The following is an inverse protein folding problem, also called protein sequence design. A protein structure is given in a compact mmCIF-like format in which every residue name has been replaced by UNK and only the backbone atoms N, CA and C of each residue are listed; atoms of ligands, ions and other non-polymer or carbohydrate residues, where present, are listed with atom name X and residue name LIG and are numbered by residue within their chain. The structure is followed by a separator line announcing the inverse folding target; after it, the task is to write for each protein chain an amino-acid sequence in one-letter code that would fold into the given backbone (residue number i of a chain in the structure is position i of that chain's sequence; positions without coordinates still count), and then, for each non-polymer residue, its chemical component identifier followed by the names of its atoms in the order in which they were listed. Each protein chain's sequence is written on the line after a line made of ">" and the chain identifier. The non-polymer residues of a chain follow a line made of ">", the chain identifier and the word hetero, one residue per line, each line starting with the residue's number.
data_IF_827775725329
#
_entry.id   IF_827775725329
#
_cell.length_a   1.000
_cell.length_b   1.000
_cell.length_c   1.000
_cell.angle_alpha   90.00
_cell.angle_beta   90.00
_cell.angle_gamma   90.00
#
_symmetry.space_group_name_H-M   'P 1'
#
loop_
_entity.id
_entity.type
_entity.pdbx_description
1 polymer ?
#
# COMPACT_ATOMS: atom_id res chain seq x y z
N UNK A 1 -17.30 -3.14 -3.35
CA UNK A 1 -17.47 -3.94 -2.28
C UNK A 1 -19.00 -3.71 -2.30
N UNK A 2 -19.31 -2.63 -1.63
CA UNK A 2 -21.39 -2.10 -1.71
C UNK A 2 -21.86 -3.34 -3.01
N UNK A 3 -21.81 -3.00 -4.19
CA UNK A 3 -21.81 -3.70 -4.86
C UNK A 3 -22.27 -4.80 -5.05
N UNK A 4 -21.22 -5.70 -4.60
CA UNK A 4 -21.38 -7.20 -3.77
C UNK A 4 -22.31 -7.35 -2.74
N UNK A 5 -22.34 -6.43 -1.91
CA UNK A 5 -23.34 -6.75 -0.66
C UNK A 5 -24.66 -6.40 -0.95
N UNK A 6 -24.90 -5.50 -1.70
CA UNK A 6 -26.18 -5.26 -2.10
C UNK A 6 -26.61 -6.39 -3.10
N UNK A 7 -26.32 -6.75 -3.80
CA UNK A 7 -26.41 -7.93 -4.79
C UNK A 7 -26.48 -9.58 -4.25
N UNK A 8 -26.25 -9.34 -3.48
CA UNK A 8 -26.56 -11.01 -2.30
C UNK A 8 -27.42 -10.55 -1.63
N UNK A 9 -27.67 -9.46 -1.12
CA UNK A 9 -29.47 -9.08 -0.05
C UNK A 9 -30.91 -9.21 -1.51
N UNK A 10 -30.33 -8.81 -2.41
CA UNK A 10 -31.40 -8.42 -3.43
C UNK A 10 -31.39 -9.98 -4.30
N UNK A 11 -30.92 -11.15 -3.57
CA UNK A 11 -31.08 -12.20 -3.73
C UNK A 11 -30.27 -12.47 -5.55
N UNK A 12 -29.18 -11.41 -6.04
CA UNK A 12 -28.68 -11.95 -7.03
C UNK A 12 -27.32 -13.12 -6.91
N UNK A 13 -27.36 -13.56 -7.70
CA UNK A 13 -26.19 -14.75 -8.29
C UNK A 13 -24.72 -14.02 -7.96
N UNK A 14 -23.68 -14.66 -7.04
CA UNK A 14 -22.30 -14.16 -7.05
C UNK A 14 -21.83 -13.73 -8.48
N UNK A 15 -22.01 -14.73 -9.30
CA UNK A 15 -21.10 -14.90 -10.16
C UNK A 15 -21.43 -13.26 -11.26
N UNK A 16 -22.98 -13.66 -11.22
CA UNK A 16 -23.65 -12.22 -12.10
C UNK A 16 -22.92 -10.87 -11.26
N UNK A 17 -23.33 -10.86 -10.48
CA UNK A 17 -22.76 -9.67 -9.19
C UNK A 17 -21.23 -9.22 -9.74
N UNK A 18 -20.76 -10.42 -9.42
CA UNK A 18 -19.13 -9.94 -9.72
C UNK A 18 -18.69 -10.20 -11.06
N UNK A 19 -19.45 -10.24 -12.03
CA UNK A 19 -19.28 -9.68 -13.29
C UNK A 19 -19.58 -7.84 -13.91
N UNK A 20 -20.39 -7.51 -13.19
CA UNK A 20 -20.92 -6.09 -13.14
C UNK A 20 -19.58 -5.46 -11.99
N UNK A 21 -19.39 -5.87 -10.79
CA UNK A 21 -18.53 -5.45 -9.96
C UNK A 21 -17.35 -5.19 -10.64
N UNK A 22 -16.51 -6.51 -11.76
CA UNK A 22 -15.60 -6.15 -12.30
C UNK A 22 -15.50 -4.86 -13.77
N UNK A 23 -16.58 -4.55 -13.72
CA UNK A 23 -16.57 -3.29 -14.91
C UNK A 23 -16.50 -1.85 -14.19
N UNK A 24 -16.66 -1.75 -13.07
CA UNK A 24 -15.78 -0.76 -12.05
C UNK A 24 -14.51 -0.58 -12.20
N UNK A 25 -14.26 0.51 -12.58
CA UNK A 25 -12.56 0.73 -12.32
C UNK A 25 -11.96 0.67 -11.46
N UNK A 26 -10.70 0.04 -11.12
CA UNK A 26 -10.14 0.40 -9.24
C UNK A 26 -8.87 0.89 -9.84
N UNK A 27 -8.68 1.79 -9.01
CA UNK A 27 -7.10 3.05 -8.98
C UNK A 27 -7.16 3.13 -7.93
N UNK A 28 -6.53 2.27 -6.73
CA UNK A 28 -6.12 2.72 -5.66
C UNK A 28 -5.34 4.00 -5.60
N UNK A 29 -4.98 4.75 -6.21
CA UNK A 29 -3.90 6.18 -5.63
C UNK A 29 -5.40 7.26 -6.32
N UNK A 30 -6.04 6.78 -6.66
CA UNK A 30 -7.37 8.01 -7.27
C UNK A 30 -8.76 7.33 -7.05
N UNK A 31 -9.03 6.66 -5.97
CA UNK A 31 -10.51 6.49 -5.70
C UNK A 31 -11.39 7.28 -6.48
N UNK A 32 -12.28 6.53 -7.59
CA UNK A 32 -13.71 7.37 -7.74
C UNK A 32 -14.75 6.97 -7.46
N UNK A 33 -15.79 8.28 -7.08
CA UNK A 33 -16.90 7.66 -7.08
C UNK A 33 -17.83 7.01 -7.67
N UNK A 34 -18.67 6.03 -7.36
CA UNK A 34 -19.91 4.68 -8.09
C UNK A 34 -20.11 5.26 -9.27
N UNK A 35 -20.52 7.29 -9.05
CA UNK A 35 -21.51 7.65 -10.25
C UNK A 35 -20.22 8.35 -11.27
N UNK A 36 -19.19 8.28 -10.83
CA UNK A 36 -17.79 8.88 -12.19
C UNK A 36 -17.53 7.66 -12.92
N UNK A 37 -17.57 6.41 -12.34
CA UNK A 37 -17.31 4.96 -13.22
C UNK A 37 -18.71 4.91 -13.72
N UNK A 38 -19.97 4.78 -12.95
CA UNK A 38 -20.71 4.44 -14.23
C UNK A 38 -20.60 5.38 -15.42
N UNK A 39 -20.33 6.72 -15.41
CA UNK A 39 -20.11 8.01 -16.57
C UNK A 39 -19.05 7.82 -17.15
N UNK A 40 -17.96 6.67 -16.94
CA UNK A 40 -16.68 6.51 -17.82
C UNK A 40 -16.36 5.19 -18.04
N UNK A 41 -17.82 4.24 -18.14
CA UNK A 41 -18.10 2.66 -18.53
C UNK A 41 -19.21 2.64 -19.36
N UNK A 42 -18.85 2.94 -20.60
CA UNK A 42 -20.30 2.65 -21.42
C UNK A 42 -20.98 1.45 -21.29
N UNK A 43 -20.39 0.07 -20.92
CA UNK A 43 -20.66 -1.30 -20.82
C UNK A 43 -21.70 -1.28 -19.58
N UNK A 44 -21.26 -0.56 -18.60
CA UNK A 44 -21.85 -0.47 -17.29
C UNK A 44 -23.27 0.28 -17.44
N UNK A 45 -23.01 1.46 -18.24
CA UNK A 45 -24.29 2.14 -18.84
C UNK A 45 -25.35 1.55 -19.79
N UNK A 46 -24.97 0.81 -20.37
CA UNK A 46 -25.50 0.12 -21.29
C UNK A 46 -26.50 -1.68 -20.62
N UNK A 47 -25.79 -1.93 -19.13
CA UNK A 47 -26.24 -2.84 -18.48
C UNK A 47 -27.35 -2.59 -17.47
N UNK A 48 -27.00 -0.65 -17.28
CA UNK A 48 -28.17 -0.59 -16.25
C UNK A 48 -29.34 -0.14 -16.74
N UNK A 49 -29.73 0.28 -18.59
CA UNK A 49 -30.08 0.31 -19.43
C UNK A 49 -31.21 -1.13 -19.71
N UNK A 50 -30.47 -1.94 -20.16
CA UNK A 50 -31.01 -3.21 -20.72
C UNK A 50 -31.51 -4.31 -19.26
N UNK A 51 -31.10 -4.26 -17.79
CA UNK A 51 -31.78 -4.78 -17.52
C UNK A 51 -31.37 -4.16 -16.05
N UNK A 52 -33.63 -4.27 -15.72
CA UNK A 52 -33.78 -3.41 -14.76
C UNK A 52 -33.39 -4.31 -13.00
N UNK A 53 -33.11 -5.40 -12.98
CA UNK A 53 -31.62 -5.85 -11.66
C UNK A 53 -30.77 -5.04 -11.76
N UNK A 54 -30.04 -5.15 -12.46
CA UNK A 54 -28.65 -3.92 -12.51
C UNK A 54 -28.76 -2.65 -12.30
N UNK A 55 -30.05 -2.28 -12.83
CA UNK A 55 -30.58 -0.65 -12.53
C UNK A 55 -31.12 -0.98 -11.03
N UNK A 56 -31.83 -1.38 -10.81
CA UNK A 56 -32.19 -1.66 -8.93
C UNK A 56 -30.81 -1.64 -7.82
N UNK A 57 -30.16 -2.91 -8.69
CA UNK A 57 -28.82 -2.67 -8.18
C UNK A 57 -27.79 -1.70 -7.86
N UNK A 58 -28.09 -0.90 -8.36
CA UNK A 58 -26.77 0.28 -8.77
C UNK A 58 -27.48 1.70 -8.09
N UNK A 59 -28.68 1.37 -8.17
CA UNK A 59 -29.68 2.47 -7.30
C UNK A 59 -29.68 2.28 -5.78
N UNK A 60 -29.31 1.14 -5.42
CA UNK A 60 -29.03 0.89 -3.66
C UNK A 60 -27.87 1.15 -3.71
N UNK A 61 -27.15 0.11 -4.28
CA UNK A 61 -25.49 1.28 -4.03
C UNK A 61 -25.24 2.48 -4.13
N UNK A 62 -25.94 2.95 -5.08
CA UNK A 62 -25.28 4.69 -4.71
C UNK A 62 -25.95 5.04 -3.49
N UNK A 63 -26.88 4.76 -2.68
CA UNK A 63 -27.92 5.09 -2.13
C UNK A 63 -26.95 4.81 -0.19
N UNK A 64 -25.96 3.60 -0.89
CA UNK A 64 -25.33 3.47 0.18
C UNK A 64 -23.46 3.47 0.63
N UNK A 65 -23.79 4.25 -0.94
CA UNK A 65 -21.85 4.54 -1.29
C UNK A 65 -21.34 5.70 -0.18
N UNK A 66 -20.08 5.69 0.54
CA UNK A 66 -20.10 6.43 1.14
C UNK A 66 -20.59 6.27 2.68
N UNK A 67 -21.15 5.11 2.98
CA UNK A 67 -21.43 4.83 4.52
C UNK A 67 -20.66 3.90 5.23
N UNK A 68 -20.36 4.55 6.22
CA UNK A 68 -19.53 3.59 7.11
C UNK A 68 -20.11 2.14 7.33
N UNK A 69 -19.42 1.00 7.00
CA UNK A 69 -20.41 -0.63 7.26
C UNK A 69 -19.68 -1.24 8.68
N UNK A 70 -18.46 -0.92 8.89
CA UNK A 70 -17.79 -1.42 9.92
C UNK A 70 -17.10 -0.71 10.75
N UNK A 71 -16.84 -0.87 12.25
CA UNK A 71 -16.01 -0.58 13.23
C UNK A 71 -14.93 -1.26 13.27
N UNK A 72 -13.52 -0.64 12.96
CA UNK A 72 -12.59 -2.08 13.55
C UNK A 72 -11.75 -0.74 14.28
N UNK A 73 -10.57 -1.60 15.16
CA UNK A 73 -9.54 -1.33 15.43
C UNK A 73 -8.02 -1.06 14.60
N UNK A 74 -7.65 0.11 14.55
CA UNK A 74 -6.65 0.19 13.69
C UNK A 74 -5.10 -0.34 14.32
N UNK A 75 -4.43 -1.60 13.30
CA UNK A 75 -3.11 -2.55 13.87
C UNK A 75 -1.81 -1.89 14.83
N UNK A 76 -1.72 -0.49 14.29
CA UNK A 76 -0.61 0.12 14.60
C UNK A 76 -0.52 1.99 14.96
N UNK A 77 -2.02 2.15 14.71
CA UNK A 77 -2.38 3.79 14.85
C UNK A 77 -2.60 3.84 16.38
N UNK A 78 -1.98 4.95 16.60
CA UNK A 78 -2.13 5.29 18.28
C UNK A 78 -2.40 6.54 18.11
N UNK A 79 -3.63 7.31 18.89
CA UNK A 79 -3.43 8.95 18.52
C UNK A 79 -3.43 9.29 19.99
N UNK A 80 -2.53 10.70 19.57
CA UNK A 80 -2.00 11.26 21.13
C UNK A 80 -2.74 12.48 21.11
N UNK A 81 -2.83 13.02 22.37
CA UNK A 81 -3.37 13.93 22.49
C UNK A 81 -2.65 15.22 24.24
N UNK A 82 -2.88 16.19 24.26
CA UNK A 82 -2.25 17.19 25.20
C UNK A 82 -3.48 16.93 26.35
N UNK A 83 -4.37 16.16 26.33
CA UNK A 83 -5.39 16.55 27.20
C UNK A 83 -6.23 15.09 27.12
N UNK A 84 -7.21 14.89 27.62
CA UNK A 84 -8.20 13.91 28.00
C UNK A 84 -8.70 13.56 26.57
N UNK A 85 -9.01 12.52 26.09
CA UNK A 85 -9.09 12.02 24.71
C UNK A 85 -10.64 12.28 24.43
N UNK A 86 -11.87 11.80 25.74
CA UNK A 86 -12.96 12.07 25.88
C UNK A 86 -13.35 13.95 25.70
N UNK A 87 -12.38 14.75 25.74
CA UNK A 87 -13.11 15.86 25.24
C UNK A 87 -12.91 17.01 24.07
N UNK A 88 -12.50 15.73 23.25
CA UNK A 88 -11.87 16.56 22.05
C UNK A 88 -12.67 15.29 21.31
N UNK A 89 -12.79 14.13 21.29
CA UNK A 89 -13.83 12.89 20.69
C UNK A 89 -14.31 12.03 21.12
N UNK A 90 -15.71 11.18 20.68
CA UNK A 90 -16.16 10.07 21.25
C UNK A 90 -15.36 8.75 21.07
N UNK A 91 -15.68 8.06 21.84
CA UNK A 91 -14.36 6.70 22.69
C UNK A 91 -15.53 5.47 21.87
N UNK A 92 -15.14 4.59 21.62
CA UNK A 92 -15.36 3.49 21.08
C UNK A 92 -14.71 2.26 22.21
N UNK A 93 -15.37 1.40 22.50
CA UNK A 93 -14.84 -0.19 23.08
C UNK A 93 -15.07 -0.70 22.84
N UNK A 94 -14.45 -1.72 21.98
CA UNK A 94 -14.95 -3.49 21.48
C UNK A 94 -15.09 -3.98 22.66
N UNK A 95 -15.73 -5.00 22.53
CA UNK A 95 -16.51 -5.31 23.72
C UNK A 95 -15.48 -7.24 23.90
N UNK A 96 -15.62 -7.42 22.41
CA UNK A 96 -14.63 -9.02 22.26
C UNK A 96 -13.41 -8.49 22.32
N UNK A 97 -13.35 -6.92 22.28
CA UNK A 97 -11.12 -7.37 22.13
C UNK A 97 -10.59 -6.90 23.57
N UNK A 98 -9.75 -8.06 23.46
CA UNK A 98 -8.79 -7.93 24.64
C UNK A 98 -7.71 -6.59 24.66
N UNK A 99 -7.90 -5.81 23.76
CA UNK A 99 -6.86 -4.35 24.27
C UNK A 99 -7.73 -3.67 25.14
N UNK A 100 -6.85 -3.26 26.14
CA UNK A 100 -6.89 -2.29 27.34
C UNK A 100 -7.70 -0.89 26.57
N UNK A 101 -6.98 -0.08 25.44
CA UNK A 101 -7.75 1.14 25.18
C UNK A 101 -8.50 1.18 24.46
N UNK A 102 -9.32 2.04 24.63
CA UNK A 102 -10.37 2.53 23.28
C UNK A 102 -9.63 2.92 22.07
N UNK A 103 -10.72 2.75 21.19
CA UNK A 103 -10.31 3.79 19.61
C UNK A 103 -11.08 4.74 19.65
N UNK A 104 -10.89 5.53 18.49
CA UNK A 104 -11.91 7.05 18.58
C UNK A 104 -12.90 6.47 17.66
N UNK A 105 -13.87 7.01 17.79
CA UNK A 105 -15.22 6.97 17.31
C UNK A 105 -14.88 7.27 15.32
N UNK A 106 -13.86 8.25 15.55
CA UNK A 106 -13.51 9.35 14.21
C UNK A 106 -12.45 8.73 13.36
N UNK A 107 -12.48 8.51 11.98
CA UNK A 107 -11.71 8.29 11.44
C UNK A 107 -10.68 9.25 11.39
N UNK A 108 -9.40 8.89 10.09
CA UNK A 108 -8.18 9.37 10.71
C UNK A 108 -8.60 10.77 10.21
N UNK A 109 -9.09 11.48 9.20
CA UNK A 109 -9.32 12.88 8.97
C UNK A 109 -10.10 13.53 9.79
N UNK A 110 -11.20 12.88 10.28
CA UNK A 110 -12.08 13.54 11.66
C UNK A 110 -10.69 13.38 12.71
N UNK A 111 -10.15 12.89 13.16
CA UNK A 111 -9.07 12.45 14.37
C UNK A 111 -8.30 13.46 14.06
N UNK A 112 -7.51 14.03 12.69
CA UNK A 112 -6.47 14.67 12.72
C UNK A 112 -7.30 16.20 12.64
N UNK A 113 -8.38 16.46 11.84
CA UNK A 113 -9.19 17.91 12.36
C UNK A 113 -9.48 18.17 13.21
N UNK A 114 -9.86 17.35 14.27
CA UNK A 114 -10.29 16.94 15.61
C UNK A 114 -9.12 17.78 16.75
N UNK A 115 -7.44 17.80 15.65
CA UNK A 115 -6.24 18.27 16.74
C UNK A 115 -5.81 17.07 17.36
N UNK A 116 -5.78 15.85 16.90
CA UNK A 116 -5.08 14.92 17.45
C UNK A 116 -3.94 14.32 16.60
N UNK A 117 -3.00 13.93 17.03
CA UNK A 117 -2.16 13.58 16.34
C UNK A 117 -1.88 11.88 16.26
N UNK A 118 -1.84 11.23 15.34
CA UNK A 118 -1.83 9.93 15.06
C UNK A 118 -0.20 9.22 15.06
N UNK A 119 0.15 8.45 15.33
CA UNK A 119 1.30 7.74 15.56
C UNK A 119 1.04 6.52 15.43
N UNK A 120 1.94 5.41 14.43
CA UNK A 120 1.66 4.24 13.56
C UNK A 120 3.03 3.49 14.06
N UNK A 121 2.66 2.49 15.29
CA UNK A 121 4.02 1.75 15.31
C UNK A 121 3.59 0.21 14.82
N UNK A 122 4.12 0.23 13.93
CA UNK A 122 4.51 -0.89 12.58
C UNK A 122 5.62 -1.62 13.56
N UNK A 123 5.47 -2.85 14.25
CA UNK A 123 6.43 -4.10 13.89
C UNK A 123 7.08 -4.41 12.62
N UNK A 124 8.37 -5.33 12.45
CA UNK A 124 8.52 -5.71 11.17
C UNK A 124 8.92 -7.58 11.99
N UNK A 125 8.40 -8.12 11.77
CA UNK A 125 8.85 -9.39 11.70
C UNK A 125 9.98 -9.88 11.30
N UNK A 126 10.35 -9.71 9.67
CA UNK A 126 12.25 -9.81 9.19
C UNK A 126 12.79 -9.19 10.02
N UNK A 127 12.57 -7.93 10.84
CA UNK A 127 13.85 -7.67 11.68
C UNK A 127 13.88 -8.98 12.88
N UNK A 128 13.07 -9.23 13.13
CA UNK A 128 13.32 -10.25 14.44
C UNK A 128 13.72 -11.65 14.45
N UNK A 129 13.64 -12.15 12.85
CA UNK A 129 14.17 -13.07 12.03
C UNK A 129 15.88 -12.85 11.98
N UNK A 130 16.10 -11.48 11.78
CA UNK A 130 17.49 -10.89 11.50
C UNK A 130 18.38 -11.35 12.93
N UNK A 131 17.59 -10.80 13.96
CA UNK A 131 18.09 -10.74 14.74
C UNK A 131 18.35 -11.65 16.10
N UNK A 132 17.50 -12.86 15.59
CA UNK A 132 17.55 -14.30 15.90
C UNK A 132 18.63 -14.99 15.21
N UNK A 133 18.98 -15.01 14.01
CA UNK A 133 19.72 -14.99 13.21
C UNK A 133 20.80 -15.16 13.44
N UNK A 134 21.25 -13.64 13.85
CA UNK A 134 22.85 -12.87 14.55
C UNK A 134 22.93 -13.27 15.43
N UNK A 135 21.79 -13.66 16.55
CA UNK A 135 22.37 -14.42 18.15
C UNK A 135 22.65 -15.87 17.66
N UNK A 136 22.21 -16.38 16.87
CA UNK A 136 22.41 -17.52 16.43
C UNK A 136 24.21 -17.90 16.12
N UNK A 137 24.46 -17.22 14.65
CA UNK A 137 25.43 -16.92 14.38
C UNK A 137 26.57 -16.19 15.55
N UNK A 138 26.33 -15.64 16.45
CA UNK A 138 27.36 -15.30 17.91
C UNK A 138 27.41 -16.28 18.81
N UNK A 139 26.90 -17.72 18.68
CA UNK A 139 26.90 -18.70 19.46
C UNK A 139 28.65 -19.12 19.43
N UNK A 140 29.07 -19.21 17.70
CA UNK A 140 29.92 -19.32 16.98
C UNK A 140 31.09 -18.17 16.64
N UNK A 141 30.45 -17.67 16.33
CA UNK A 141 31.48 -15.99 15.70
C UNK A 141 30.64 -15.25 16.91
N UNK A 142 31.77 -14.75 18.23
CA UNK A 142 31.29 -13.64 19.47
C UNK A 142 31.05 -12.19 18.58
N UNK A 143 31.88 -11.84 17.79
CA UNK A 143 32.29 -10.80 16.91
C UNK A 143 31.27 -10.47 15.90
N UNK A 144 30.65 -11.36 14.97
CA UNK A 144 29.63 -11.29 13.99
C UNK A 144 28.65 -9.99 14.71
N UNK A 145 28.20 -8.83 13.98
CA UNK A 145 27.20 -8.22 13.51
C UNK A 145 26.43 -7.78 12.25
N UNK A 146 25.82 -8.03 12.34
CA UNK A 146 24.63 -7.18 11.04
C UNK A 146 25.12 -5.93 10.86
N UNK A 147 25.55 -5.20 11.61
CA UNK A 147 25.56 -3.62 10.89
C UNK A 147 27.30 -3.56 10.84
N UNK A 148 28.21 -4.73 10.34
CA UNK A 148 29.08 -4.67 9.89
C UNK A 148 29.36 -5.35 8.73
N UNK A 149 28.52 -5.85 7.75
CA UNK A 149 27.52 -6.48 6.80
C UNK A 149 28.51 -5.35 5.42
N UNK A 150 29.53 -5.85 5.19
CA UNK A 150 29.94 -4.95 3.57
C UNK A 150 28.16 -4.89 2.56
N UNK A 151 27.67 -4.01 2.29
CA UNK A 151 26.99 -3.96 1.18
C UNK A 151 27.26 -3.43 0.02
N UNK A 152 28.40 -4.05 -0.71
CA UNK A 152 29.09 -3.85 -2.14
C UNK A 152 29.11 -5.03 -2.35
N UNK A 153 28.94 -6.09 -2.45
CA UNK A 153 29.26 -7.72 -2.34
C UNK A 153 28.80 -7.66 -3.66
N UNK A 154 29.44 -8.22 -4.99
CA UNK A 154 29.06 -7.89 -5.97
C UNK A 154 27.97 -9.45 -6.61
N UNK A 155 27.90 -10.40 -5.94
CA UNK A 155 27.63 -11.53 -5.99
C UNK A 155 26.08 -11.32 -5.59
N UNK A 156 26.01 -10.59 -4.56
CA UNK A 156 24.41 -10.09 -4.31
C UNK A 156 23.85 -9.46 -5.14
N UNK A 157 24.36 -8.59 -5.87
CA UNK A 157 23.45 -7.53 -7.11
C UNK A 157 23.41 -8.56 -8.14
N UNK A 158 24.78 -9.60 -8.63
CA UNK A 158 24.50 -10.58 -9.81
C UNK A 158 22.81 -11.75 -9.13
N UNK A 159 23.04 -11.79 -8.01
CA UNK A 159 21.95 -12.14 -7.72
C UNK A 159 20.48 -11.96 -7.85
N UNK A 160 20.29 -10.81 -7.67
CA UNK A 160 19.31 -9.98 -7.78
C UNK A 160 18.96 -9.56 -8.95
N UNK A 161 20.30 -8.87 -9.82
CA UNK A 161 19.38 -9.14 -11.39
C UNK A 161 19.45 -10.05 -12.14
N UNK A 162 19.40 -11.49 -11.16
CA UNK A 162 19.06 -12.53 -12.33
C UNK A 162 17.37 -13.26 -11.69
N UNK A 163 16.68 -12.07 -10.94
CA UNK A 163 15.61 -12.48 -10.05
C UNK A 163 15.53 -13.58 -9.31
N UNK A 164 16.79 -14.09 -8.92
CA UNK A 164 16.60 -15.26 -7.59
C UNK A 164 16.27 -14.49 -6.51
N UNK A 165 15.41 -14.40 -5.70
CA UNK A 165 14.63 -13.45 -4.58
C UNK A 165 13.54 -13.90 -4.11
N UNK A 166 14.01 -15.33 -4.02
CA UNK A 166 12.68 -16.02 -3.23
C UNK A 166 13.12 -16.35 -1.62
N UNK A 167 12.25 -15.65 -1.24
CA UNK A 167 12.64 -15.80 0.15
C UNK A 167 13.13 -14.33 0.78
N UNK A 168 13.35 -13.47 -0.17
CA UNK A 168 14.13 -11.89 0.38
C UNK A 168 12.72 -10.95 0.08
N UNK A 169 12.91 -10.28 1.63
CA UNK A 169 11.40 -9.84 2.04
C UNK A 169 11.05 -8.34 0.96
N UNK A 170 10.26 -8.26 0.54
CA UNK A 170 9.71 -7.03 -0.36
C UNK A 170 10.12 -7.29 -1.85
N UNK A 171 11.07 -8.35 -2.03
CA UNK A 171 11.66 -8.15 -3.50
C UNK A 171 11.50 -9.97 -4.13
N UNK A 172 10.30 -10.81 -3.62
CA UNK A 172 10.30 -11.80 -4.23
C UNK A 172 8.71 -11.73 -4.78
N UNK A 173 8.12 -10.72 -5.08
CA UNK A 173 6.55 -11.04 -5.35
C UNK A 173 7.32 -10.86 -7.60
N UNK A 174 6.27 -11.40 -8.47
CA UNK A 174 7.17 -11.92 -9.73
C UNK A 174 7.33 -10.62 -10.44
N UNK A 175 6.07 -9.46 -10.42
CA UNK A 175 6.64 -7.71 -10.87
C UNK A 175 7.62 -6.95 -10.23
N UNK A 176 8.31 -7.37 -8.86
CA UNK A 176 9.47 -7.00 -8.44
C UNK A 176 10.82 -7.83 -9.11
N UNK A 177 10.70 -9.14 -9.32
CA UNK A 177 11.93 -9.57 -9.93
C UNK A 177 11.79 -9.25 -11.23
N UNK A 178 10.26 -8.88 -12.28
CA UNK A 178 11.10 -8.28 -13.24
C UNK A 178 11.53 -6.98 -13.33
N UNK A 179 10.95 -6.47 -12.38
CA UNK A 179 12.18 -4.94 -12.55
C UNK A 179 13.38 -4.85 -11.81
N UNK A 180 13.63 -5.84 -10.76
CA UNK A 180 15.20 -6.42 -11.07
C UNK A 180 15.83 -6.52 -11.79
N UNK A 181 15.39 -7.72 -12.31
CA UNK A 181 16.02 -8.04 -13.98
C UNK A 181 16.48 -6.97 -14.92
N UNK A 182 15.40 -6.06 -15.20
CA UNK A 182 15.17 -4.98 -16.30
C UNK A 182 16.62 -4.14 -15.22
N UNK A 183 16.64 -3.49 -13.92
CA UNK A 183 17.27 -2.47 -13.64
C UNK A 183 18.46 -2.99 -13.76
N UNK A 184 19.30 -4.45 -12.97
CA UNK A 184 20.22 -4.54 -13.48
C UNK A 184 20.68 -4.16 -11.83
N UNK A 185 20.75 -3.93 -10.54
CA UNK A 185 21.07 -3.21 -9.36
C UNK A 185 22.57 -3.94 -9.33
N UNK A 186 23.66 -2.87 -9.32
CA UNK A 186 24.80 -2.48 -8.89
C UNK A 186 25.19 -1.81 -7.61
N UNK A 187 24.12 -1.27 -7.00
CA UNK A 187 24.70 -0.75 -5.54
C UNK A 187 23.49 -0.79 -4.47
N UNK A 188 23.25 -0.58 -3.51
CA UNK A 188 22.21 -0.70 -2.45
C UNK A 188 21.44 0.58 -2.86
N UNK A 189 21.46 1.63 -2.99
CA UNK A 189 20.68 2.70 -3.42
C UNK A 189 19.83 2.42 -4.31
N UNK A 190 20.15 1.26 -5.64
CA UNK A 190 19.31 1.01 -6.34
C UNK A 190 18.35 0.25 -5.94
N UNK A 191 18.71 -0.34 -5.20
CA UNK A 191 17.51 -1.41 -4.09
C UNK A 191 16.27 -0.44 -3.38
N UNK A 192 17.24 0.73 -2.95
CA UNK A 192 16.12 1.53 -1.68
C UNK A 192 15.44 2.55 -2.92
N UNK A 193 15.90 2.66 -4.05
CA UNK A 193 15.14 3.68 -4.85
C UNK A 193 14.04 2.78 -5.85
N UNK A 194 14.38 1.39 -5.74
CA UNK A 194 13.27 0.17 -6.70
C UNK A 194 12.66 0.38 -5.29
N UNK A 195 12.19 0.18 -4.28
CA UNK A 195 11.42 -0.52 -3.24
C UNK A 195 11.10 0.77 -2.79
N UNK A 196 11.72 2.17 -3.08
CA UNK A 196 10.88 3.48 -3.29
C UNK A 196 9.77 3.56 -4.02
N UNK A 197 10.06 3.03 -5.39
CA UNK A 197 9.03 3.46 -6.86
C UNK A 197 8.17 2.27 -7.00
N UNK A 198 8.41 1.15 -6.19
CA UNK A 198 7.61 0.02 -6.69
C UNK A 198 6.14 -0.32 -6.08
N UNK A 199 5.75 1.03 -6.46
CA UNK A 199 4.12 1.44 -5.65
C UNK A 199 3.22 2.13 -6.49
N UNK A 200 1.85 2.15 -6.34
CA UNK A 200 0.94 2.91 -6.92
C UNK A 200 1.46 4.38 -7.03
N UNK A 201 1.61 4.44 -8.26
CA UNK A 201 1.85 6.17 -8.34
C UNK A 201 3.60 6.12 -9.48
N UNK A 202 4.17 6.04 -8.36
CA UNK A 202 5.75 6.44 -9.28
C UNK A 202 6.02 4.92 -9.39
N UNK A 203 5.39 3.99 -9.87
CA UNK A 203 5.76 2.98 -10.63
C UNK A 203 5.97 3.34 -11.88
N UNK A 204 5.37 4.02 -12.63
CA UNK A 204 5.66 4.64 -13.93
C UNK A 204 7.13 5.16 -14.28
N UNK A 205 7.45 5.67 -13.17
CA UNK A 205 9.32 6.35 -13.14
C UNK A 205 10.33 5.63 -13.41
N UNK A 206 10.41 4.04 -12.65
CA UNK A 206 11.09 2.84 -12.93
C UNK A 206 11.72 2.89 -14.43
N UNK A 207 11.36 3.20 -15.14
CA UNK A 207 12.45 3.16 -16.68
C UNK A 207 12.54 4.07 -16.95
N UNK A 208 12.29 5.43 -16.42
CA UNK A 208 13.08 6.72 -16.40
C UNK A 208 14.55 6.40 -15.67
N UNK A 209 14.35 5.92 -14.24
CA UNK A 209 15.32 5.68 -13.43
C UNK A 209 16.31 4.74 -13.93
N UNK A 210 15.98 3.60 -14.42
CA UNK A 210 16.81 2.49 -15.44
C UNK A 210 17.66 3.46 -16.59
N UNK A 211 16.72 4.17 -17.56
CA UNK A 211 17.62 5.06 -18.35
C UNK A 211 18.74 5.68 -17.98
N UNK A 212 18.22 6.67 -17.10
CA UNK A 212 19.40 7.81 -16.14
C UNK A 212 20.30 6.99 -15.62
N UNK A 213 20.38 5.91 -15.04
CA UNK A 213 21.47 4.81 -14.48
C UNK A 213 21.79 4.23 -15.76
N UNK A 214 21.56 3.74 -16.76
CA UNK A 214 22.39 3.45 -17.48
C UNK A 214 22.89 4.80 -18.43
N UNK A 215 22.55 5.49 -18.54
CA UNK A 215 23.65 7.05 -18.81
C UNK A 215 22.26 7.09 -20.28
N UNK A 216 21.38 6.58 -20.89
CA UNK A 216 20.66 6.37 -21.56
C UNK A 216 19.98 7.77 -21.79
N UNK A 217 19.51 8.62 -20.58
CA UNK A 217 18.48 9.47 -20.55
C UNK A 217 19.59 10.47 -19.29
N UNK A 218 19.59 11.69 -19.46
CA UNK A 218 20.11 12.77 -18.60
C UNK A 218 18.85 13.20 -17.47
N UNK A 219 19.38 12.97 -16.45
CA UNK A 219 18.44 13.45 -15.00
C UNK A 219 17.15 14.75 -15.39
N UNK A 220 16.37 14.69 -15.46
CA UNK A 220 15.12 15.91 -15.40
C UNK A 220 14.93 16.63 -14.06
N UNK A 221 15.79 17.38 -13.63
CA UNK A 221 15.39 18.53 -12.40
C UNK A 221 14.59 19.34 -12.35
N UNK A 222 13.04 18.92 -11.81
CA UNK A 222 12.48 20.18 -11.26
C UNK A 222 12.42 21.65 -11.63
N UNK A 223 13.74 22.11 -10.98
CA UNK A 223 14.15 23.13 -10.91
C UNK A 223 15.77 22.99 -10.43
N UNK A 224 16.98 23.76 -11.26
CA UNK A 224 18.44 23.53 -11.83
C UNK A 224 18.96 23.85 -9.87
N UNK A 225 18.32 24.63 -9.00
CA UNK A 225 18.92 24.22 -7.95
C UNK A 225 18.84 23.15 -6.91
N UNK A 226 17.35 22.35 -7.55
CA UNK A 226 17.77 20.66 -6.71
C UNK A 226 19.07 19.58 -7.67
N UNK A 227 19.61 20.14 -8.03
CA UNK A 227 20.97 19.12 -9.33
C UNK A 227 22.11 19.56 -8.47
N UNK A 228 22.40 20.15 -7.43
CA UNK A 228 23.15 20.09 -6.55
C UNK A 228 23.21 18.97 -5.37
N UNK A 229 21.82 19.35 -4.77
CA UNK A 229 20.96 18.51 -3.74
C UNK A 229 20.61 17.35 -4.31
N UNK A 230 20.32 16.86 -5.11
CA UNK A 230 20.29 15.46 -5.59
C UNK A 230 21.31 14.61 -6.15
N UNK A 231 22.07 15.23 -6.19
CA UNK A 231 23.49 14.39 -6.85
C UNK A 231 23.90 13.34 -5.89
N UNK A 232 23.56 13.36 -4.42
CA UNK A 232 23.99 12.18 -3.62
C UNK A 232 22.59 11.46 -3.68
N UNK A 233 21.49 11.41 -4.03
CA UNK A 233 20.52 10.36 -4.38
C UNK A 233 20.55 9.65 -5.61
#
# INVERSE_FOLDING_TARGET
>A
MVIRDVGRVIGLSYGFVDSIAKLIPFDPSRPKSLIECINSEPRLQKLIKDDARVKKLIDLSLKLEGLNRNVATHAAGVVIADRKLTNSVPLYKDASSELLLPSTQFDMYSAENAGLIKFDFLGLKTLTVVDKAQKLIQKKNKEFSVDKIDYDDSEVFNTLSKGNTVGLFQLESSGMKDALVNMKPTHLEDIIALVALYRPGPMSNIPIYNDCKNGLREPDYIHPMLELSLIHI
#
